data_IF_410428938917
#
_entry.id   IF_410428938917
#
_cell.length_a   1.000
_cell.length_b   1.000
_cell.length_c   1.000
_cell.angle_alpha   90.00
_cell.angle_beta   90.00
_cell.angle_gamma   90.00
#
_symmetry.space_group_name_H-M   'P 1'
#
loop_
_entity.id
_entity.type
_entity.pdbx_description
1 polymer ?
#
# COMPACT_ATOMS: atom_id res chain seq x y z
N UNK A 1 -22.64 -0.75 -11.14
CA UNK A 1 -22.42 -2.17 -10.79
C UNK A 1 -21.30 -2.58 -11.16
N UNK A 2 -20.38 -2.30 -12.09
CA UNK A 2 -19.15 -3.14 -12.40
C UNK A 2 -17.83 -2.70 -11.56
N UNK A 3 -18.54 -2.18 -10.63
CA UNK A 3 -16.95 -1.73 -9.47
C UNK A 3 -16.62 -3.13 -8.33
N UNK A 4 -17.93 -3.57 -7.85
CA UNK A 4 -17.78 -4.72 -7.25
C UNK A 4 -17.24 -6.03 -7.82
N UNK A 5 -18.08 -6.16 -8.94
CA UNK A 5 -17.67 -7.06 -9.84
C UNK A 5 -16.07 -6.78 -9.95
N UNK A 6 -15.38 -6.11 -10.18
CA UNK A 6 -13.80 -5.57 -10.80
C UNK A 6 -13.19 -6.64 -9.11
N UNK A 7 -13.19 -5.91 -7.92
CA UNK A 7 -12.65 -6.32 -7.08
C UNK A 7 -12.88 -7.63 -6.48
N UNK A 8 -14.51 -8.02 -6.36
CA UNK A 8 -14.58 -9.65 -6.69
C UNK A 8 -13.88 -10.83 -7.30
N UNK A 9 -13.68 -9.52 -8.70
CA UNK A 9 -12.81 -10.79 -9.68
C UNK A 9 -11.31 -11.06 -8.95
N UNK A 10 -11.15 -9.59 -8.72
CA UNK A 10 -9.40 -9.74 -8.20
C UNK A 10 -9.84 -10.66 -6.98
N UNK A 11 -10.70 -10.56 -5.58
CA UNK A 11 -10.27 -11.86 -4.77
C UNK A 11 -10.66 -13.08 -5.35
N UNK A 12 -11.37 -13.37 -6.13
CA UNK A 12 -11.30 -14.94 -6.98
C UNK A 12 -10.00 -15.16 -7.45
N UNK A 13 -9.40 -14.51 -8.65
CA UNK A 13 -7.73 -14.54 -8.82
C UNK A 13 -6.77 -14.39 -8.03
N UNK A 14 -6.97 -13.72 -6.89
CA UNK A 14 -5.70 -14.24 -5.86
C UNK A 14 -6.34 -15.22 -4.84
N UNK A 15 -7.27 -15.58 -4.42
CA UNK A 15 -7.83 -16.89 -4.57
C UNK A 15 -7.17 -18.22 -5.31
N UNK A 16 -7.91 -18.00 -6.21
CA UNK A 16 -7.38 -19.18 -7.74
C UNK A 16 -5.72 -19.13 -7.64
N UNK A 17 -5.33 -18.39 -7.44
CA UNK A 17 -3.69 -18.27 -7.47
C UNK A 17 -3.07 -19.09 -5.70
N UNK A 18 -3.83 -18.62 -5.25
CA UNK A 18 -3.48 -19.28 -3.38
C UNK A 18 -3.74 -20.50 -3.73
N UNK A 19 -5.31 -21.18 -4.35
CA UNK A 19 -5.08 -22.43 -4.63
C UNK A 19 -4.25 -23.50 -5.49
N UNK A 20 -3.78 -22.64 -5.99
CA UNK A 20 -2.87 -23.56 -7.36
C UNK A 20 -1.20 -23.68 -6.25
N UNK A 21 -1.20 -21.82 -5.83
CA UNK A 21 -0.03 -22.25 -4.51
C UNK A 21 0.11 -23.69 -3.36
N UNK A 22 -0.91 -23.87 -3.11
CA UNK A 22 -1.57 -25.00 -1.64
C UNK A 22 -1.42 -26.26 -2.84
N UNK A 23 -1.80 -26.41 -3.87
CA UNK A 23 -1.54 -27.65 -4.63
C UNK A 23 -0.10 -27.86 -4.68
N UNK A 24 0.82 -27.08 -5.42
CA UNK A 24 1.70 -27.28 -5.36
C UNK A 24 2.70 -27.46 -3.87
N UNK A 25 1.99 -26.89 -2.87
CA UNK A 25 2.51 -27.21 -1.40
C UNK A 25 2.25 -28.56 -1.18
N UNK A 26 1.01 -28.99 -1.23
CA UNK A 26 0.69 -30.31 -0.85
C UNK A 26 1.32 -31.63 -1.98
N UNK A 27 1.64 -31.32 -3.43
CA UNK A 27 2.03 -32.24 -4.45
C UNK A 27 3.31 -32.23 -4.91
N UNK A 28 3.84 -31.34 -4.71
CA UNK A 28 5.35 -31.02 -4.76
C UNK A 28 6.26 -31.90 -4.27
N UNK A 29 7.03 -32.45 -4.52
CA UNK A 29 8.10 -33.20 -3.51
C UNK A 29 9.47 -32.23 -3.56
N UNK A 30 9.08 -31.22 -3.20
CA UNK A 30 10.04 -30.25 -3.03
C UNK A 30 9.80 -29.92 -1.13
N UNK A 31 11.48 -30.23 -0.89
CA UNK A 31 11.34 -29.91 0.95
C UNK A 31 10.70 -28.81 1.27
N UNK A 32 9.87 -28.70 2.34
CA UNK A 32 8.77 -27.03 3.36
C UNK A 32 7.90 -26.44 1.97
N UNK A 33 7.76 -27.34 0.88
CA UNK A 33 6.75 -27.09 -0.29
C UNK A 33 6.24 -25.69 0.47
N UNK A 34 5.11 -25.62 1.61
CA UNK A 34 4.21 -25.13 2.25
C UNK A 34 4.65 -23.74 2.45
N UNK A 35 6.28 -23.19 2.02
CA UNK A 35 6.71 -22.01 2.35
C UNK A 35 6.45 -21.12 0.85
N UNK A 36 6.13 -22.35 -0.42
CA UNK A 36 5.32 -21.22 -1.61
C UNK A 36 4.32 -20.71 -1.44
N UNK A 37 3.29 -21.26 -0.67
CA UNK A 37 1.87 -20.74 -0.30
C UNK A 37 1.94 -19.50 0.68
N UNK A 38 3.06 -19.86 1.16
CA UNK A 38 3.47 -18.40 2.95
C UNK A 38 3.94 -17.56 1.73
N UNK A 39 4.38 -17.48 1.07
CA UNK A 39 5.54 -16.50 0.00
C UNK A 39 4.30 -15.67 -1.12
N UNK A 40 3.35 -16.72 -1.68
CA UNK A 40 2.50 -16.16 -2.41
C UNK A 40 1.24 -15.33 -1.63
N UNK A 41 0.99 -15.48 -0.70
CA UNK A 41 0.00 -15.19 0.76
C UNK A 41 0.26 -13.54 0.71
N UNK A 42 2.01 -13.68 1.44
CA UNK A 42 2.57 -12.34 1.22
C UNK A 42 2.47 -11.27 0.21
N UNK A 43 2.89 -11.84 -0.79
CA UNK A 43 3.23 -10.90 -1.82
C UNK A 43 1.42 -10.47 -2.15
N UNK A 44 0.23 -11.69 -2.11
CA UNK A 44 -1.34 -11.29 -2.72
C UNK A 44 -1.87 -11.01 -1.80
N UNK A 45 -1.36 -10.28 -0.54
CA UNK A 45 -2.54 -9.62 0.29
C UNK A 45 -2.91 -8.94 -0.52
N UNK A 46 -1.71 -7.37 -0.92
CA UNK A 46 -2.74 -6.23 -1.06
C UNK A 46 -3.82 -6.59 -2.46
N UNK A 47 -4.96 -6.02 -2.84
CA UNK A 47 -6.03 -5.81 -3.61
C UNK A 47 -5.00 -4.82 -4.95
N UNK A 48 -4.19 -4.31 -5.04
CA UNK A 48 -3.65 -2.96 -5.58
C UNK A 48 -2.00 -3.72 -7.24
N UNK A 49 -2.25 -3.44 -7.48
CA UNK A 49 -1.13 -4.26 -8.80
C UNK A 49 0.46 -3.48 -8.14
N UNK A 50 0.19 -2.47 -8.24
CA UNK A 50 1.60 -1.42 -7.72
C UNK A 50 1.88 -1.75 -6.29
N UNK A 51 0.73 -2.36 -5.41
CA UNK A 51 1.32 -2.83 -4.11
C UNK A 51 2.40 -4.49 -3.79
N UNK A 52 1.33 -5.21 -4.68
CA UNK A 52 2.11 -6.82 -5.48
C UNK A 52 3.37 -6.03 -5.80
N UNK A 53 3.40 -5.64 -6.95
CA UNK A 53 4.61 -5.82 -7.33
C UNK A 53 5.96 -5.38 -6.35
N UNK A 54 5.42 -3.89 -5.59
CA UNK A 54 6.68 -3.61 -4.64
C UNK A 54 6.47 -4.36 -3.35
N UNK A 55 5.79 -5.82 -2.89
CA UNK A 55 5.74 -6.81 -2.36
C UNK A 55 6.49 -7.55 -2.94
N UNK A 56 6.24 -8.23 -4.46
CA UNK A 56 7.74 -9.09 -4.78
C UNK A 56 8.97 -8.40 -5.14
N UNK A 57 8.94 -7.22 -4.98
CA UNK A 57 10.35 -6.84 -4.32
C UNK A 57 10.57 -7.02 -2.85
N UNK A 58 10.66 -6.22 -2.02
CA UNK A 58 10.52 -6.44 -1.32
C UNK A 58 10.53 -7.94 -0.49
N UNK A 59 9.66 -8.95 -0.87
CA UNK A 59 9.80 -10.47 0.01
C UNK A 59 11.25 -10.75 -0.75
N UNK A 60 11.20 -10.64 -1.78
CA UNK A 60 12.75 -10.94 -2.59
C UNK A 60 14.12 -10.08 -2.51
N UNK A 61 14.10 -9.70 -2.01
CA UNK A 61 15.35 -8.99 -1.56
C UNK A 61 15.16 -8.67 0.22
N UNK A 62 14.06 -9.09 0.69
CA UNK A 62 13.84 -9.15 2.48
C UNK A 62 14.45 -10.58 2.91
N UNK A 63 14.03 -11.67 2.21
CA UNK A 63 14.50 -13.06 1.64
C UNK A 63 15.78 -12.85 1.58
N UNK A 64 16.37 -12.69 0.45
CA UNK A 64 18.07 -12.20 0.23
C UNK A 64 18.75 -11.82 1.68
N UNK A 65 18.26 -10.87 2.01
CA UNK A 65 18.81 -9.90 3.09
C UNK A 65 19.07 -10.97 4.42
N UNK A 66 17.70 -11.72 4.88
CA UNK A 66 17.33 -12.67 6.22
C UNK A 66 18.60 -13.67 5.51
N UNK A 67 18.42 -14.51 4.66
CA UNK A 67 18.76 -15.50 4.14
C UNK A 67 20.85 -15.84 4.47
N UNK A 68 21.17 -14.13 4.07
CA UNK A 68 22.57 -13.75 4.05
C UNK A 68 23.24 -13.58 5.23
N UNK A 69 21.53 -12.98 6.76
CA UNK A 69 21.99 -12.22 8.00
C UNK A 69 21.97 -13.65 8.60
N UNK A 70 21.19 -14.91 8.38
CA UNK A 70 20.84 -15.66 8.54
C UNK A 70 22.58 -17.18 8.78
N UNK A 71 23.32 -16.90 7.92
CA UNK A 71 24.57 -17.24 7.98
C UNK A 71 25.85 -17.20 9.16
N UNK A 72 25.66 -16.13 9.87
CA UNK A 72 26.36 -15.34 10.70
C UNK A 72 25.40 -15.75 12.31
N UNK A 73 24.59 -15.95 12.02
CA UNK A 73 23.45 -16.36 13.55
C UNK A 73 23.58 -17.27 13.67
N UNK A 74 23.18 -18.39 12.76
CA UNK A 74 23.82 -19.82 12.18
C UNK A 74 25.11 -20.16 12.92
N UNK A 75 26.23 -19.36 12.47
CA UNK A 75 27.66 -19.86 13.01
C UNK A 75 28.00 -19.47 14.28
N UNK A 76 26.93 -18.35 15.02
CA UNK A 76 26.99 -17.99 16.37
C UNK A 76 26.31 -18.81 17.24
N UNK A 77 25.05 -19.50 16.52
CA UNK A 77 24.97 -20.66 17.40
C UNK A 77 25.59 -21.85 16.81
N UNK A 78 25.99 -22.01 16.52
CA UNK A 78 27.38 -23.19 16.30
C UNK A 78 27.98 -23.33 17.28
N UNK A 79 28.85 -21.94 17.45
CA UNK A 79 29.50 -22.08 18.44
C UNK A 79 28.87 -21.79 19.65
N UNK A 80 27.81 -21.46 20.01
CA UNK A 80 27.76 -21.62 21.03
C UNK A 80 25.97 -21.56 21.32
N UNK A 81 25.39 -22.61 21.22
CA UNK A 81 23.98 -22.87 21.25
C UNK A 81 22.66 -22.50 22.22
N UNK A 82 23.63 -21.84 23.16
CA UNK A 82 23.10 -21.60 24.36
C UNK A 82 22.31 -19.55 24.00
N UNK A 83 22.44 -19.31 23.26
CA UNK A 83 22.61 -17.90 22.89
C UNK A 83 21.22 -18.02 21.94
N UNK A 84 20.67 -19.28 21.77
CA UNK A 84 19.32 -19.49 21.18
C UNK A 84 18.00 -18.53 22.25
N UNK A 85 18.44 -18.35 23.24
CA UNK A 85 17.68 -18.41 24.07
C UNK A 85 17.49 -16.42 23.95
N UNK A 86 18.51 -15.99 23.65
CA UNK A 86 18.83 -14.67 23.38
C UNK A 86 18.24 -13.99 22.09
N UNK A 87 18.78 -14.88 20.79
CA UNK A 87 18.51 -14.68 19.63
C UNK A 87 16.87 -14.71 19.19
N UNK A 88 16.52 -15.84 19.77
CA UNK A 88 15.19 -15.62 19.71
C UNK A 88 14.03 -14.40 19.62
N UNK A 89 14.00 -14.28 20.92
CA UNK A 89 13.47 -12.80 21.25
C UNK A 89 13.79 -11.81 20.75
N UNK A 90 14.39 -11.83 20.44
CA UNK A 90 15.75 -10.58 19.74
C UNK A 90 14.82 -10.51 18.15
N UNK A 91 15.07 -11.52 17.34
CA UNK A 91 14.57 -11.53 16.29
C UNK A 91 13.13 -11.48 15.50
N UNK A 92 12.52 -12.10 16.65
CA UNK A 92 10.91 -11.68 17.09
C UNK A 92 10.22 -10.45 17.50
N UNK A 93 11.39 -10.13 17.99
CA UNK A 93 11.01 -8.38 18.50
C UNK A 93 10.80 -6.86 17.22
N UNK A 94 12.45 -7.74 16.35
CA UNK A 94 12.64 -7.34 15.46
C UNK A 94 11.75 -6.89 14.07
N UNK A 95 11.06 -8.52 13.91
CA UNK A 95 10.31 -8.58 13.17
C UNK A 95 8.94 -7.75 13.13
N UNK A 96 8.64 -7.81 14.64
CA UNK A 96 7.32 -6.98 15.21
C UNK A 96 7.73 -5.73 14.91
N UNK A 97 8.60 -5.07 15.08
CA UNK A 97 9.24 -3.75 14.76
C UNK A 97 9.00 -3.45 13.48
N UNK A 98 10.01 -4.13 12.68
CA UNK A 98 9.83 -3.83 11.17
C UNK A 98 8.43 -4.02 10.67
N UNK A 99 7.49 -5.06 10.67
CA UNK A 99 5.92 -5.32 10.74
C UNK A 99 5.33 -3.56 10.15
N UNK A 100 5.94 -2.84 11.13
CA UNK A 100 5.05 -1.12 10.65
C UNK A 100 6.32 -0.41 9.98
N UNK A 101 7.39 -0.87 10.01
CA UNK A 101 8.39 0.53 9.40
C UNK A 101 8.79 0.12 8.19
N UNK A 102 9.13 -1.52 7.89
CA UNK A 102 9.79 -1.60 6.44
C UNK A 102 9.50 -3.05 6.32
N UNK A 103 8.62 -3.43 5.27
CA UNK A 103 8.32 -4.93 4.69
C UNK A 103 8.99 -5.44 4.22
N UNK A 104 10.11 -4.98 3.44
CA UNK A 104 11.56 -5.93 3.35
C UNK A 104 12.30 -6.32 4.42
N UNK A 105 12.23 -5.60 5.85
CA UNK A 105 13.20 -5.92 6.72
C UNK A 105 12.72 -6.66 7.71
N UNK A 106 10.88 -6.84 7.36
CA UNK A 106 10.27 -7.39 8.63
C UNK A 106 10.39 -9.13 7.79
N UNK A 107 10.04 -9.10 6.53
CA UNK A 107 10.34 -10.57 6.07
C UNK A 107 12.13 -10.93 6.13
N UNK A 108 12.54 -10.12 6.07
CA UNK A 108 13.99 -11.18 6.62
C UNK A 108 14.37 -11.49 7.77
N UNK A 109 13.53 -10.71 9.12
CA UNK A 109 13.42 -11.00 10.26
C UNK A 109 12.64 -12.73 10.74
N UNK A 110 11.73 -12.86 10.16
CA UNK A 110 10.88 -13.76 9.75
C UNK A 110 11.35 -14.54 8.69
N UNK A 111 11.99 -14.73 7.69
CA UNK A 111 12.90 -15.78 7.44
C UNK A 111 14.31 -16.38 8.47
N UNK A 112 14.62 -15.45 9.15
CA UNK A 112 15.57 -15.99 10.56
C UNK A 112 14.78 -16.61 11.42
N UNK A 113 13.49 -16.20 11.55
CA UNK A 113 13.11 -17.41 12.68
C UNK A 113 12.12 -18.59 11.90
N UNK A 114 12.21 -18.21 10.83
CA UNK A 114 11.65 -19.79 10.53
C UNK A 114 12.76 -20.92 10.27
N UNK A 115 14.47 -19.78 9.57
CA UNK A 115 14.86 -20.93 9.82
C UNK A 115 15.75 -21.30 11.26
N UNK A 116 15.33 -20.27 12.38
CA UNK A 116 15.95 -20.55 13.99
C UNK A 116 14.70 -21.92 14.07
N UNK A 117 13.43 -21.82 14.18
CA UNK A 117 12.21 -22.61 15.07
C UNK A 117 12.13 -23.93 14.03
N UNK A 118 12.47 -24.10 12.60
CA UNK A 118 11.69 -25.44 11.83
C UNK A 118 13.66 -25.95 11.53
N UNK A 119 14.37 -25.21 11.13
CA UNK A 119 15.41 -25.78 11.45
C UNK A 119 16.58 -26.03 12.55
N UNK A 120 16.83 -24.85 12.91
CA UNK A 120 18.20 -25.35 13.86
C UNK A 120 17.58 -26.04 14.77
N UNK A 121 16.28 -25.99 15.72
CA UNK A 121 15.95 -26.71 16.81
C UNK A 121 15.44 -27.59 16.59
N UNK A 122 14.93 -28.12 15.29
CA UNK A 122 14.23 -29.51 15.24
C UNK A 122 15.31 -30.43 14.39
N UNK A 123 16.32 -29.96 13.89
CA UNK A 123 17.19 -30.66 13.12
C UNK A 123 18.82 -30.33 13.22
N UNK A 124 18.93 -29.37 14.70
CA UNK A 124 20.35 -28.95 14.32
C UNK A 124 21.31 -28.21 13.16
N UNK A 125 22.18 -28.40 13.25
CA UNK A 125 23.55 -28.45 12.19
C UNK A 125 23.82 -28.95 10.80
N UNK A 126 22.81 -30.63 11.10
CA UNK A 126 22.79 -30.88 9.94
C UNK A 126 22.39 -30.43 8.41
N UNK A 127 21.39 -29.73 8.53
CA UNK A 127 20.47 -29.33 7.16
C UNK A 127 20.76 -27.88 6.65
N UNK A 128 21.77 -26.94 7.13
CA UNK A 128 21.77 -26.05 7.21
C UNK A 128 21.48 -25.35 5.30
N UNK A 129 22.56 -25.78 4.47
CA UNK A 129 22.57 -26.23 2.94
C UNK A 129 21.10 -26.26 2.30
N UNK A 130 20.26 -27.60 2.95
CA UNK A 130 19.14 -28.18 2.31
C UNK A 130 17.98 -26.50 2.84
N UNK A 131 18.01 -26.55 4.12
CA UNK A 131 17.52 -25.35 4.19
C UNK A 131 17.45 -23.76 3.37
N UNK A 132 18.82 -23.67 3.01
CA UNK A 132 18.92 -22.44 2.48
C UNK A 132 18.77 -22.54 1.15
N UNK A 133 19.04 -24.09 0.20
CA UNK A 133 18.58 -24.10 -1.13
C UNK A 133 16.89 -24.01 -1.36
N UNK A 134 16.09 -25.03 -0.93
CA UNK A 134 14.87 -25.49 -0.34
C UNK A 134 13.83 -23.52 0.15
N UNK A 135 14.82 -22.99 0.73
CA UNK A 135 13.97 -21.64 1.47
C UNK A 135 14.42 -20.60 -0.26
N UNK A 136 15.31 -20.59 -0.79
CA UNK A 136 15.27 -19.99 -1.96
C UNK A 136 14.74 -20.29 -2.84
N UNK A 137 14.46 -21.87 -3.17
CA UNK A 137 13.44 -22.06 -4.60
C UNK A 137 12.50 -22.13 -4.11
N UNK A 138 11.96 -22.25 -2.78
CA UNK A 138 10.13 -21.84 -2.46
C UNK A 138 10.08 -20.32 -2.75
N UNK A 139 10.57 -19.34 -2.21
CA UNK A 139 11.02 -17.89 -2.86
C UNK A 139 10.57 -17.62 -4.18
N UNK A 140 11.09 -17.90 -4.84
CA UNK A 140 11.35 -17.57 -6.65
C UNK A 140 10.28 -18.21 -6.89
N UNK A 141 9.74 -19.67 -6.79
CA UNK A 141 8.63 -20.35 -7.38
C UNK A 141 7.02 -19.46 -6.78
N UNK A 142 7.15 -18.91 -5.23
CA UNK A 142 6.25 -18.38 -4.93
C UNK A 142 6.46 -17.00 -5.92
N UNK A 143 7.14 -16.20 -6.47
CA UNK A 143 7.46 -14.34 -6.62
C UNK A 143 7.19 -14.86 -7.92
N UNK A 144 7.09 -16.30 -8.98
CA UNK A 144 6.96 -16.58 -10.32
C UNK A 144 5.50 -16.53 -10.64
N UNK A 145 4.94 -17.52 -9.31
CA UNK A 145 3.17 -17.28 -9.43
C UNK A 145 2.83 -16.35 -9.19
N UNK A 146 2.80 -15.51 -8.22
CA UNK A 146 2.11 -14.52 -8.36
C UNK A 146 2.68 -13.24 -9.14
N UNK A 147 3.64 -12.89 -9.64
CA UNK A 147 4.27 -12.29 -10.50
C UNK A 147 3.46 -12.51 -12.03
N UNK A 148 3.27 -14.26 -12.02
CA UNK A 148 2.72 -14.31 -13.44
C UNK A 148 1.21 -14.21 -13.32
N UNK A 149 0.55 -14.21 -11.90
CA UNK A 149 -0.70 -14.34 -11.74
C UNK A 149 -1.38 -12.98 -11.88
N UNK A 150 -0.13 -11.66 -11.46
CA UNK A 150 -0.80 -10.48 -11.54
C UNK A 150 -0.89 -10.01 -13.03
N UNK A 151 0.41 -10.47 -13.59
CA UNK A 151 0.24 -9.50 -15.51
C UNK A 151 -0.37 -10.37 -16.12
N UNK A 152 -0.95 -11.53 -15.83
CA UNK A 152 -1.84 -12.32 -16.88
C UNK A 152 -3.23 -11.33 -16.64
N UNK A 153 -3.53 -11.04 -15.41
CA UNK A 153 -5.01 -10.92 -15.05
C UNK A 153 -5.03 -9.40 -15.36
N UNK A 154 -4.01 -7.80 -14.59
CA UNK A 154 -4.32 -6.70 -14.53
C UNK A 154 -4.19 -6.25 -15.97
N UNK A 155 -3.16 -7.12 -16.84
CA UNK A 155 -3.10 -6.24 -18.44
C UNK A 155 -4.98 -6.44 -18.99
N UNK A 156 -5.02 -7.45 -18.59
CA UNK A 156 -6.70 -8.22 -19.34
C UNK A 156 -7.85 -7.24 -19.22
N UNK A 157 -7.62 -6.71 -17.88
CA UNK A 157 -8.92 -5.70 -16.97
C UNK A 157 -8.99 -4.55 -17.22
N UNK A 158 -7.83 -3.83 -17.26
CA UNK A 158 -7.51 -2.91 -16.98
C UNK A 158 -7.71 -2.03 -15.81
N UNK A 159 -7.08 -2.68 -14.89
CA UNK A 159 -7.98 -2.27 -13.04
C UNK A 159 -7.72 -1.13 -12.60
N UNK A 160 -5.70 -1.09 -13.05
CA UNK A 160 -5.72 -0.04 -12.62
C UNK A 160 -6.01 1.55 -13.24
N UNK A 161 -6.60 1.50 -14.50
CA UNK A 161 -7.34 2.74 -15.03
C UNK A 161 -8.63 2.61 -14.63
N UNK A 162 -9.29 1.79 -13.72
CA UNK A 162 -10.40 1.73 -13.31
C UNK A 162 -10.68 2.38 -11.97
N UNK A 163 -9.34 1.69 -11.59
CA UNK A 163 -9.53 2.07 -9.95
C UNK A 163 -8.94 3.58 -9.73
N UNK A 164 -8.13 4.37 -11.14
CA UNK A 164 -8.00 5.37 -10.78
C UNK A 164 -9.24 6.25 -11.43
N UNK A 165 -10.00 5.89 -12.44
CA UNK A 165 -11.02 7.21 -12.81
C UNK A 165 -11.95 7.18 -11.61
N UNK A 166 -12.13 6.07 -11.07
CA UNK A 166 -13.13 5.94 -9.61
C UNK A 166 -12.89 6.32 -8.63
N UNK A 167 -10.99 6.28 -8.55
CA UNK A 167 -10.63 7.68 -7.19
C UNK A 167 -10.85 9.61 -7.90
N UNK A 168 -10.34 9.40 -9.24
CA UNK A 168 -10.81 11.10 -9.42
C UNK A 168 -12.31 11.06 -9.31
N UNK A 169 -13.50 10.43 -9.27
CA UNK A 169 -14.79 10.57 -9.56
C UNK A 169 -14.46 10.85 -7.61
N UNK A 170 -14.26 9.74 -6.95
CA UNK A 170 -14.61 10.18 -5.91
C UNK A 170 -13.91 11.36 -5.23
N UNK A 171 -13.04 11.69 -5.41
CA UNK A 171 -12.20 13.22 -5.60
C UNK A 171 -13.43 14.21 -5.67
N UNK A 172 -13.68 13.99 -7.07
CA UNK A 172 -14.60 15.34 -7.65
C UNK A 172 -15.82 15.71 -6.33
N UNK A 173 -16.09 14.28 -6.60
CA UNK A 173 -17.45 14.35 -5.44
C UNK A 173 -17.11 14.93 -3.94
N UNK A 174 -16.03 14.51 -3.53
CA UNK A 174 -15.62 14.91 -1.67
C UNK A 174 -15.70 16.22 -1.85
N UNK A 175 -14.66 16.93 -3.42
CA UNK A 175 -14.40 18.18 -2.76
C UNK A 175 -15.91 18.82 -3.06
N UNK A 176 -17.28 18.45 -4.18
CA UNK A 176 -18.10 19.11 -4.56
C UNK A 176 -18.93 18.98 -3.39
N UNK A 177 -19.17 18.44 -2.43
CA UNK A 177 -19.76 17.83 -1.21
C UNK A 177 -19.16 19.12 -0.63
N UNK A 178 -17.77 18.87 0.09
CA UNK A 178 -17.60 19.80 0.70
C UNK A 178 -17.54 21.74 0.86
N UNK A 179 -17.26 21.85 -0.44
CA UNK A 179 -17.68 23.18 -1.06
C UNK A 179 -18.71 23.80 -1.11
N UNK A 180 -19.67 22.59 -1.32
CA UNK A 180 -21.48 23.05 -0.46
C UNK A 180 -21.28 23.30 0.92
N UNK A 181 -20.74 22.69 1.62
CA UNK A 181 -20.82 23.15 2.80
C UNK A 181 -19.85 24.01 3.43
N UNK A 182 -18.85 24.21 2.68
CA UNK A 182 -17.74 25.56 2.81
C UNK A 182 -18.80 26.90 2.58
N UNK A 183 -19.63 26.38 1.18
CA UNK A 183 -20.37 27.73 1.17
C UNK A 183 -21.91 27.97 2.45
N UNK A 184 -21.99 27.15 3.16
CA UNK A 184 -23.35 26.88 3.50
C UNK A 184 -22.97 27.85 5.29
N UNK A 185 -21.46 27.62 5.13
CA UNK A 185 -20.99 27.83 6.88
C UNK A 185 -20.96 29.78 6.75
N UNK A 186 -22.29 30.36 7.73
CA UNK A 186 -22.08 31.74 8.27
C UNK A 186 -20.92 32.20 8.73
N UNK A 187 -19.87 32.93 7.96
CA UNK A 187 -18.81 33.69 8.34
C UNK A 187 -18.21 34.25 9.71
N UNK A 188 -19.82 34.57 10.37
CA UNK A 188 -19.54 35.37 12.04
C UNK A 188 -19.62 34.25 13.18
N UNK A 189 -19.47 32.50 12.94
CA UNK A 189 -19.46 31.59 13.67
C UNK A 189 -19.38 30.24 13.58
N UNK A 190 -18.16 29.57 13.99
CA UNK A 190 -17.70 28.20 13.44
C UNK A 190 -17.79 27.62 14.80
N UNK A 191 -18.79 26.61 14.81
CA UNK A 191 -18.78 25.50 15.94
C UNK A 191 -17.69 24.45 15.72
N UNK A 192 -18.05 23.61 17.38
CA UNK A 192 -17.26 22.59 17.15
C UNK A 192 -17.68 21.07 16.37
N UNK A 193 -18.95 21.53 15.90
CA UNK A 193 -19.60 20.20 15.16
C UNK A 193 -18.69 20.28 13.78
N UNK A 194 -18.19 21.07 13.40
CA UNK A 194 -17.60 21.64 11.97
C UNK A 194 -16.44 21.83 11.77
N UNK A 195 -15.53 21.67 13.11
CA UNK A 195 -14.37 20.87 13.12
C UNK A 195 -14.09 19.79 13.21
N UNK A 196 -15.09 18.91 13.31
CA UNK A 196 -15.53 17.40 13.36
C UNK A 196 -15.48 17.16 12.14
N UNK A 197 -16.22 17.85 11.21
CA UNK A 197 -16.56 17.71 9.71
C UNK A 197 -15.76 17.96 8.95
N UNK A 198 -14.85 18.63 9.03
CA UNK A 198 -13.46 19.24 8.62
C UNK A 198 -12.27 18.46 8.89
N UNK A 199 -11.78 17.52 10.23
CA UNK A 199 -11.46 16.64 10.42
C UNK A 199 -11.63 14.86 9.43
N UNK A 200 -12.87 15.11 9.67
CA UNK A 200 -13.61 13.90 8.60
C UNK A 200 -13.29 13.71 7.21
N UNK A 201 -14.05 15.34 6.54
CA UNK A 201 -12.98 15.77 4.84
C UNK A 201 -11.65 15.19 5.10
N UNK A 202 -10.52 16.06 6.09
CA UNK A 202 -8.94 15.95 6.08
C UNK A 202 -9.05 14.21 5.66
N UNK A 203 -9.34 13.65 6.52
CA UNK A 203 -9.00 12.31 6.89
C UNK A 203 -9.51 11.56 4.98
N UNK A 204 -10.47 11.90 4.52
CA UNK A 204 -11.08 11.21 3.67
C UNK A 204 -10.02 11.57 2.36
N UNK A 205 -9.86 12.69 2.49
CA UNK A 205 -8.88 13.39 1.38
C UNK A 205 -7.37 12.36 1.34
N UNK A 206 -6.70 12.10 2.96
CA UNK A 206 -5.90 11.63 2.77
C UNK A 206 -5.56 10.28 2.47
N UNK A 207 -6.67 9.74 2.85
CA UNK A 207 -6.75 8.00 2.59
C UNK A 207 -7.21 8.28 0.54
N UNK A 208 -7.66 9.31 0.10
CA UNK A 208 -7.63 9.04 -1.29
C UNK A 208 -6.66 10.13 -2.05
N UNK A 209 -5.88 10.26 -1.48
CA UNK A 209 -4.89 10.84 -2.38
C UNK A 209 -3.40 9.97 -2.01
N UNK A 210 -3.52 8.82 -1.47
CA UNK A 210 -2.56 7.91 -1.49
C UNK A 210 -3.32 6.72 -2.40
N UNK A 211 -4.67 6.15 -2.49
CA UNK A 211 -5.18 5.66 -3.58
C UNK A 211 -5.31 6.38 -4.81
N UNK A 212 -5.08 7.38 -4.98
CA UNK A 212 -5.23 8.14 -6.38
C UNK A 212 -3.53 8.00 -6.82
N UNK A 213 -2.70 8.01 -6.30
CA UNK A 213 -1.08 7.87 -5.77
C UNK A 213 -1.00 6.37 -6.43
N UNK A 214 -1.53 5.36 -5.92
CA UNK A 214 -1.39 3.83 -6.19
C UNK A 214 -1.94 3.62 -7.50
N UNK A 215 -3.10 4.02 -7.67
CA UNK A 215 -3.84 4.00 -9.26
C UNK A 215 -3.43 4.27 -10.10
N UNK A 216 -2.95 5.58 -9.96
CA UNK A 216 -2.38 5.83 -11.20
C UNK A 216 -0.90 5.10 -12.17
N UNK A 217 -0.32 4.83 -10.68
CA UNK A 217 0.96 3.96 -11.00
C UNK A 217 0.73 3.09 -11.89
N UNK A 218 -0.93 2.31 -11.27
CA UNK A 218 -1.18 1.17 -11.35
C UNK A 218 -1.39 0.96 -13.11
N UNK A 219 -2.11 2.05 -13.56
CA UNK A 219 -3.09 2.91 -15.05
C UNK A 219 -1.22 2.41 -15.43
N UNK A 220 -0.46 3.39 -15.16
CA UNK A 220 0.42 3.43 -16.08
C UNK A 220 1.44 1.77 -16.48
N UNK A 221 1.43 1.17 -15.34
CA UNK A 221 2.08 -0.16 -15.73
C UNK A 221 0.91 -0.81 -16.68
N UNK A 222 0.11 -0.94 -17.13
CA UNK A 222 -1.36 -1.15 -17.68
C UNK A 222 -1.05 -0.80 -18.95
N UNK A 223 -1.48 0.28 -19.25
CA UNK A 223 -1.22 0.80 -20.86
C UNK A 223 -0.48 1.64 -21.23
N UNK A 224 0.73 1.50 -20.18
CA UNK A 224 2.27 2.05 -20.68
C UNK A 224 2.00 3.65 -21.05
N UNK A 225 3.12 4.12 -21.76
CA UNK A 225 3.37 5.57 -22.44
C UNK A 225 2.21 6.39 -22.96
N UNK A 226 1.30 5.49 -23.49
CA UNK A 226 0.54 6.65 -23.87
C UNK A 226 -0.86 6.85 -23.48
N UNK A 227 -1.13 6.75 -21.85
CA UNK A 227 -1.69 6.80 -20.97
C UNK A 227 -1.05 7.77 -20.11
N UNK A 228 -0.07 7.75 -19.78
CA UNK A 228 1.16 8.54 -19.23
C UNK A 228 1.42 10.19 -19.99
N UNK A 229 1.27 10.38 -21.42
CA UNK A 229 1.13 11.21 -22.39
C UNK A 229 0.09 12.09 -22.32
N UNK A 230 -1.68 11.25 -22.44
CA UNK A 230 -2.66 12.06 -22.21
C UNK A 230 -3.12 12.34 -21.41
N UNK A 231 -2.68 11.89 -19.72
CA UNK A 231 -3.32 12.32 -18.80
C UNK A 231 -2.20 12.55 -18.00
N UNK A 232 -0.91 12.20 -17.91
CA UNK A 232 -0.12 12.69 -16.81
C UNK A 232 0.33 14.07 -16.97
N UNK A 233 0.16 15.15 -18.19
CA UNK A 233 -0.07 16.63 -18.08
C UNK A 233 -0.73 17.26 -16.56
N UNK A 234 -2.18 16.61 -17.10
CA UNK A 234 -3.23 16.78 -16.13
C UNK A 234 -3.00 16.45 -14.50
N UNK A 235 -2.53 15.16 -14.32
CA UNK A 235 -2.35 14.44 -13.02
C UNK A 235 -1.28 15.53 -12.14
N UNK A 236 0.08 15.68 -12.99
CA UNK A 236 0.70 16.44 -12.36
C UNK A 236 0.87 17.37 -11.63
N UNK A 237 -0.08 18.29 -11.93
CA UNK A 237 -0.90 19.66 -11.13
C UNK A 237 -1.16 19.10 -9.56
N UNK A 238 -2.21 18.29 -9.94
CA UNK A 238 -2.92 17.79 -9.12
C UNK A 238 -2.48 17.43 -7.28
N UNK A 239 -1.66 16.67 -7.46
CA UNK A 239 -1.01 16.64 -6.12
C UNK A 239 -0.28 17.69 -5.34
N UNK A 240 -0.14 18.47 -6.11
CA UNK A 240 0.27 19.82 -5.73
C UNK A 240 -0.54 20.85 -4.88
N UNK A 241 -1.77 20.70 -5.70
CA UNK A 241 -3.31 21.53 -5.58
C UNK A 241 -3.98 20.59 -4.22
N UNK A 242 -3.89 19.77 -3.74
CA UNK A 242 -3.95 18.67 -3.04
C UNK A 242 -3.68 18.88 -1.73
N UNK A 243 -2.16 19.23 -1.58
CA UNK A 243 -1.07 19.75 -0.77
C UNK A 243 -1.61 20.92 -0.45
N UNK A 244 -2.15 21.84 -1.22
CA UNK A 244 -1.97 23.16 -0.69
C UNK A 244 -3.24 23.47 -0.46
N UNK A 245 -3.92 22.50 -0.66
CA UNK A 245 -5.83 22.68 -0.29
C UNK A 245 -6.10 21.77 1.08
N UNK A 246 -5.04 20.86 1.19
CA UNK A 246 -4.95 20.14 3.01
C UNK A 246 -4.34 21.25 3.72
N UNK A 247 -3.59 22.01 3.31
CA UNK A 247 -2.64 23.26 4.05
C UNK A 247 -3.81 24.29 4.58
N UNK A 248 -4.67 24.48 3.87
CA UNK A 248 -5.49 25.07 3.97
C UNK A 248 -7.20 25.20 5.08
N UNK A 249 -6.64 23.78 4.85
CA UNK A 249 -8.03 23.13 5.19
C UNK A 249 -7.52 22.98 6.78
N UNK A 250 -6.05 22.38 7.11
CA UNK A 250 -5.72 22.56 8.42
C UNK A 250 -5.48 24.03 9.17
N UNK A 251 -5.13 24.97 8.20
CA UNK A 251 -4.89 26.26 9.16
C UNK A 251 -7.01 26.61 9.36
N UNK A 252 -7.85 25.95 8.08
CA UNK A 252 -9.24 26.90 9.09
C UNK A 252 -9.42 26.04 10.26
N UNK A 253 -9.41 24.40 10.49
CA UNK A 253 -9.02 23.43 11.44
C UNK A 253 -8.92 24.45 12.97
N UNK A 254 -7.20 24.99 12.63
CA UNK A 254 -6.30 25.87 13.48
C UNK A 254 -7.30 26.96 13.64
N UNK A 255 -8.10 27.85 12.76
CA UNK A 255 -8.43 29.11 13.43
C UNK A 255 -9.98 28.80 14.09
N UNK A 256 -10.76 27.47 14.23
CA UNK A 256 -11.98 27.24 14.80
C UNK A 256 -11.59 26.63 16.16
N UNK A 257 -10.80 25.99 16.10
CA UNK A 257 -9.78 25.72 17.55
C UNK A 257 -9.71 27.10 18.19
N UNK A 258 -9.01 27.64 17.91
CA UNK A 258 -8.06 29.20 18.02
C UNK A 258 -9.20 30.28 17.94
N UNK A 259 -10.80 30.22 18.44
CA UNK A 259 -11.71 30.87 18.65
C UNK A 259 -10.91 32.57 18.91
N UNK A 260 -10.41 32.73 20.23
CA UNK A 260 -10.04 33.97 20.70
C UNK A 260 -9.03 34.92 19.58
N UNK A 261 -7.77 34.46 18.67
CA UNK A 261 -7.03 35.12 18.26
C UNK A 261 -7.60 35.26 16.85
N UNK A 262 -8.61 34.91 16.23
CA UNK A 262 -8.67 34.75 14.87
C UNK A 262 -10.03 36.36 14.13
N UNK A 263 -9.07 37.29 13.95
CA UNK A 263 -10.34 38.23 13.45
C UNK A 263 -11.18 37.72 12.44
N UNK A 264 -12.47 38.10 12.39
CA UNK A 264 -13.54 37.60 11.42
C UNK A 264 -12.58 38.24 9.70
N UNK A 265 -12.27 38.95 9.33
CA UNK A 265 -11.34 39.24 8.23
C UNK A 265 -10.70 38.19 7.80
N UNK A 266 -9.58 37.49 8.61
CA UNK A 266 -8.44 36.78 8.28
C UNK A 266 -9.29 35.13 8.05
N UNK A 267 -10.51 34.87 9.22
CA UNK A 267 -11.39 33.72 8.56
C UNK A 267 -12.52 33.74 7.49
N UNK A 268 -12.82 34.85 6.94
CA UNK A 268 -13.40 35.35 5.52
C UNK A 268 -12.43 34.87 4.41
N UNK A 269 -11.23 35.46 4.86
CA UNK A 269 -9.93 35.10 3.38
C UNK A 269 -9.91 33.64 3.62
N UNK A 270 -9.71 32.99 4.57
CA UNK A 270 -9.00 31.34 4.47
C UNK A 270 -10.26 31.14 4.14
N UNK A 271 -11.63 31.02 4.04
CA UNK A 271 -12.90 30.45 3.36
C UNK A 271 -13.01 30.67 2.03
N UNK A 272 -12.29 31.77 1.54
CA UNK A 272 -12.53 32.51 0.38
C UNK A 272 -11.14 31.39 -0.08
N UNK A 273 -9.88 31.21 0.38
CA UNK A 273 -8.95 30.16 0.23
C UNK A 273 -9.24 29.07 -0.23
N UNK A 274 -9.89 27.95 0.69
CA UNK A 274 -10.52 27.25 0.41
C UNK A 274 -11.08 26.76 -0.52
N UNK A 275 -12.52 27.90 -0.90
CA UNK A 275 -13.22 27.42 -2.18
C UNK A 275 -12.89 27.73 -3.22
N UNK A 276 -11.62 28.83 -3.36
CA UNK A 276 -10.77 28.59 -4.25
C UNK A 276 -9.86 26.77 -4.63
N UNK A 277 -9.42 26.64 -3.74
CA UNK A 277 -8.70 25.22 -3.77
C UNK A 277 -9.66 24.60 -4.45
N UNK A 278 -10.83 24.61 -3.97
CA UNK A 278 -12.01 23.26 -4.48
C UNK A 278 -12.15 23.58 -5.92
N UNK A 279 -12.52 24.69 -6.22
CA UNK A 279 -12.54 25.22 -7.45
C UNK A 279 -11.52 24.94 -8.46
N UNK A 280 -10.17 24.82 -8.36
CA UNK A 280 -9.25 24.53 -8.77
C UNK A 280 -9.10 22.65 -8.49
N UNK A 281 -9.44 21.84 -7.89
CA UNK A 281 -9.06 20.46 -7.86
C UNK A 281 -9.88 20.21 -8.77
N UNK A 282 -11.42 20.68 -8.96
CA UNK A 282 -12.78 20.66 -9.47
C UNK A 282 -12.27 20.32 -10.77
N UNK A 283 -11.75 21.80 -11.24
CA UNK A 283 -11.46 22.26 -12.56
C UNK A 283 -10.21 20.70 -13.44
N UNK A 284 -9.48 20.47 -12.47
CA UNK A 284 -8.31 19.56 -12.77
C UNK A 284 -8.88 18.07 -12.68
N UNK A 285 -9.82 17.46 -11.82
CA UNK A 285 -10.34 16.17 -11.97
C UNK A 285 -11.19 16.70 -13.22
N UNK A 286 -11.98 17.59 -13.81
CA UNK A 286 -12.31 17.36 -15.14
C UNK A 286 -12.29 17.39 -15.94
N UNK A 287 -10.46 18.03 -16.24
CA UNK A 287 -9.87 17.96 -17.21
C UNK A 287 -9.24 16.05 -17.34
N UNK A 288 -9.21 15.67 -16.12
CA UNK A 288 -8.87 14.65 -16.40
C UNK A 288 -9.52 13.56 -16.69
N UNK A 289 -10.79 13.65 -16.58
CA UNK A 289 -12.16 12.98 -16.51
C UNK A 289 -12.66 12.90 -18.29
N UNK A 290 -12.41 14.07 -18.86
CA UNK A 290 -12.59 14.57 -20.53
C UNK A 290 -11.10 14.27 -21.12
N UNK A 291 -10.11 13.93 -20.80
CA UNK A 291 -8.86 13.48 -21.22
C UNK A 291 -8.67 12.34 -21.13
N UNK A 292 -9.71 11.44 -20.85
CA UNK A 292 -10.23 9.61 -21.25
C UNK A 292 -11.45 9.22 -22.10
N UNK A 293 -11.97 10.73 -22.71
CA UNK A 293 -13.03 9.99 -23.75
C UNK A 293 -12.35 10.31 -24.99
#
# INVERSE_FOLDING_TARGET
>A
MHIKSLKYSRLIHNTLIFTISLFISFYSHIPFAFWVSATVLAIMLPMDSQQIKERISGVFWGSVHGLVLFIPIWLLLDINSGLIFLIIPLSLAAANFFQIHNFSRNIAFLNINLGLFLEYMQYGNYHFSAYFVARFMTIVIGIILAGCGDFFFTHRKNYGLYEFNDAITRLDSIIAKAQLHFNSLNRSTLNKNQELELIMHFNSLNLLTVTIENSFKSAILEQGNQFREKIGKHYQALPMLIRQYKLKLFALGYAIDSHPIFTEHKLKNLLLEVNSGSEQILAQTQKILQAQQ
#
